data_IF_214207502612
#
_entry.id   IF_214207502612
#
_cell.length_a   1.000
_cell.length_b   1.000
_cell.length_c   1.000
_cell.angle_alpha   90.00
_cell.angle_beta   90.00
_cell.angle_gamma   90.00
#
_symmetry.space_group_name_H-M   'P 1'
#
loop_
_entity.id
_entity.type
_entity.pdbx_description
1 polymer ?
#
# COMPACT_ATOMS: atom_id res chain seq x y z
N UNK A 1 -3.45 13.41 7.95
CA UNK A 1 -3.32 11.95 6.88
C UNK A 1 -2.31 12.20 5.81
N UNK A 2 -1.77 11.24 6.08
CA UNK A 2 -0.51 10.87 4.67
C UNK A 2 -1.49 10.37 3.55
N UNK A 3 -1.20 11.07 2.41
CA UNK A 3 -2.18 10.44 1.15
C UNK A 3 -1.78 9.19 0.68
N UNK A 4 -2.64 8.24 0.06
CA UNK A 4 -2.17 8.07 -0.64
C UNK A 4 -1.05 7.20 -1.37
N UNK A 5 -0.61 8.36 -2.50
CA UNK A 5 0.18 8.56 -2.97
C UNK A 5 1.78 8.93 -1.89
N UNK A 6 1.49 9.47 -1.21
CA UNK A 6 2.31 9.59 -0.34
C UNK A 6 2.96 7.57 0.82
N UNK A 7 2.24 7.46 1.11
CA UNK A 7 2.33 5.83 1.30
C UNK A 7 2.93 4.92 0.34
N UNK A 8 2.48 5.46 -1.05
CA UNK A 8 3.01 4.49 -2.01
C UNK A 8 4.02 4.68 -2.23
N UNK A 9 4.77 6.01 -2.30
CA UNK A 9 6.10 6.18 -2.24
C UNK A 9 6.58 5.51 -1.02
N UNK A 10 6.08 5.39 0.20
CA UNK A 10 7.03 4.68 1.07
C UNK A 10 7.56 3.71 1.15
N UNK A 11 6.41 2.72 0.38
CA UNK A 11 6.24 1.49 0.21
C UNK A 11 7.63 1.01 -0.82
N UNK A 12 7.13 1.96 -2.10
CA UNK A 12 8.74 1.48 -3.35
C UNK A 12 10.29 1.98 -2.67
N UNK A 13 10.16 3.17 -1.58
CA UNK A 13 11.19 3.37 -1.29
C UNK A 13 11.90 2.63 -0.64
N UNK A 14 11.02 1.47 0.43
CA UNK A 14 11.72 0.59 1.35
C UNK A 14 12.04 -0.28 0.78
N UNK A 15 11.43 -0.81 -0.37
CA UNK A 15 11.45 -1.86 -1.70
C UNK A 15 12.94 -1.58 -2.22
N UNK A 16 13.37 -0.22 -2.89
CA UNK A 16 14.27 -0.34 -3.46
C UNK A 16 15.63 -0.37 -2.56
N UNK A 17 15.45 0.30 -1.22
CA UNK A 17 16.62 0.07 -0.32
C UNK A 17 16.97 -1.58 0.16
N UNK A 18 15.39 -2.20 0.42
CA UNK A 18 15.79 -3.65 0.67
C UNK A 18 16.18 -4.52 -0.58
N UNK A 19 16.11 -3.97 -1.55
CA UNK A 19 16.21 -4.89 -2.77
C UNK A 19 17.97 -4.79 -3.17
N UNK A 20 18.55 -3.13 -2.75
CA UNK A 20 19.88 -3.10 -2.89
C UNK A 20 20.71 -3.61 -1.67
N UNK A 21 20.18 -4.14 -0.93
CA UNK A 21 21.04 -5.01 0.75
C UNK A 21 20.42 -6.59 0.01
N UNK A 22 19.54 -6.93 -0.05
CA UNK A 22 19.60 -8.59 -0.93
C UNK A 22 20.91 -9.03 -1.54
N UNK A 23 21.32 -9.42 -1.36
CA UNK A 23 22.31 -10.64 -1.70
C UNK A 23 21.93 -12.00 -2.57
N UNK A 24 20.47 -12.67 -2.28
CA UNK A 24 20.49 -13.82 -2.63
C UNK A 24 19.37 -13.56 -3.20
N UNK A 25 18.77 -14.62 -4.10
CA UNK A 25 17.42 -15.16 -4.83
C UNK A 25 16.43 -15.36 -3.60
N UNK A 26 16.55 -15.83 -2.70
CA UNK A 26 16.16 -16.12 -1.68
C UNK A 26 15.72 -14.40 -1.13
N UNK A 27 16.50 -13.86 -0.77
CA UNK A 27 15.94 -12.80 -0.39
C UNK A 27 15.56 -11.72 -1.58
N UNK A 28 15.86 -11.66 -2.28
CA UNK A 28 14.94 -11.04 -3.70
C UNK A 28 13.96 -11.50 -3.50
N UNK A 29 13.49 -12.71 -3.39
CA UNK A 29 11.58 -13.14 -3.47
C UNK A 29 11.12 -13.04 -1.97
N UNK A 30 11.84 -12.77 -1.12
CA UNK A 30 11.03 -11.78 0.04
C UNK A 30 10.90 -10.83 -0.27
N UNK A 31 11.75 -9.59 -0.44
CA UNK A 31 11.44 -8.58 -0.75
C UNK A 31 10.32 -8.05 -1.56
N UNK A 32 10.20 -8.97 -2.14
CA UNK A 32 8.93 -8.63 -3.61
C UNK A 32 7.80 -9.16 -3.03
N UNK A 33 7.80 -10.09 -1.96
CA UNK A 33 6.55 -10.53 -1.36
C UNK A 33 5.97 -9.59 -0.17
N UNK A 34 7.09 -9.53 0.25
CA UNK A 34 6.99 -8.03 1.26
C UNK A 34 6.43 -7.00 0.54
N UNK A 35 6.92 -6.51 -0.52
CA UNK A 35 6.33 -5.09 -1.16
C UNK A 35 5.44 -5.46 -1.68
N UNK A 36 4.36 -6.69 -2.51
CA UNK A 36 3.43 -6.79 -2.70
C UNK A 36 2.43 -6.84 -1.47
N UNK A 37 2.56 -7.84 -0.06
CA UNK A 37 1.70 -7.67 0.61
C UNK A 37 1.56 -6.04 1.32
N UNK A 38 2.91 -5.54 1.25
CA UNK A 38 2.32 -4.28 1.50
C UNK A 38 1.38 -2.98 0.65
N UNK A 39 1.66 -3.40 -0.21
CA UNK A 39 0.76 -2.57 -1.33
C UNK A 39 -0.86 -2.75 -1.26
N UNK A 40 -1.04 -4.44 -1.46
CA UNK A 40 -2.43 -5.14 -0.96
C UNK A 40 -3.22 -4.21 0.11
N UNK A 41 -2.27 -4.62 0.95
CA UNK A 41 -2.43 -4.05 2.43
C UNK A 41 -2.99 -2.08 2.10
N UNK A 42 -2.33 -1.71 1.91
CA UNK A 42 -2.12 -0.13 1.51
C UNK A 42 -3.87 0.23 0.82
N UNK A 43 -3.80 -0.89 -0.21
CA UNK A 43 -5.15 -0.60 -1.09
C UNK A 43 -6.27 -0.75 -0.76
N UNK A 44 -6.53 -1.77 -0.10
CA UNK A 44 -7.40 -2.30 0.80
C UNK A 44 -8.46 -1.45 1.90
N UNK A 45 -7.14 -1.01 2.08
CA UNK A 45 -7.78 0.44 3.80
C UNK A 45 -8.30 1.28 2.94
N UNK A 46 -7.50 1.78 1.83
CA UNK A 46 -8.32 3.48 0.69
C UNK A 46 -9.79 3.10 -0.01
N UNK A 47 -9.75 1.77 -0.49
CA UNK A 47 -11.23 1.39 -0.76
C UNK A 47 -12.25 1.39 -0.13
N UNK A 48 -11.73 0.90 1.12
CA UNK A 48 -12.66 0.57 2.66
C UNK A 48 -12.79 2.39 3.22
N UNK A 49 -12.30 2.90 2.97
CA UNK A 49 -12.38 4.61 3.23
C UNK A 49 -13.22 4.98 2.04
N UNK A 50 -12.85 4.76 0.94
CA UNK A 50 -13.66 5.10 -0.39
C UNK A 50 -15.22 5.06 0.03
N UNK A 51 -15.74 3.66 -0.07
CA UNK A 51 -16.73 2.90 0.07
C UNK A 51 -17.04 4.07 1.75
N UNK A 52 -16.68 4.62 2.76
CA UNK A 52 -17.17 4.71 3.91
C UNK A 52 -17.75 6.16 3.06
N UNK A 53 -16.85 6.86 2.82
CA UNK A 53 -17.62 8.13 2.23
C UNK A 53 -18.48 8.52 0.88
N UNK A 54 -18.83 7.21 0.55
CA UNK A 54 -19.89 6.82 -0.55
C UNK A 54 -20.82 6.53 0.38
N UNK A 55 -20.92 5.85 1.11
CA UNK A 55 -22.31 5.52 2.36
C UNK A 55 -22.36 6.91 2.34
N UNK A 56 -21.88 7.91 3.33
CA UNK A 56 -21.97 8.83 3.81
C UNK A 56 -22.41 9.82 2.89
N UNK A 57 -22.18 9.99 1.37
CA UNK A 57 -22.77 10.70 0.45
C UNK A 57 -24.26 10.20 0.49
N UNK A 58 -24.34 9.05 0.50
CA UNK A 58 -25.60 8.91 -0.30
C UNK A 58 -26.96 8.59 0.93
N UNK A 59 -26.59 8.80 2.36
CA UNK A 59 -27.47 8.65 3.36
C UNK A 59 -27.80 10.12 3.84
N UNK A 60 -26.72 11.28 2.50
CA UNK A 60 -27.17 12.39 2.59
C UNK A 60 -28.31 13.19 1.68
N UNK A 61 -28.41 11.98 0.29
CA UNK A 61 -29.38 11.92 -0.32
C UNK A 61 -30.89 11.58 -0.33
N UNK A 62 -31.24 11.15 1.13
CA UNK A 62 -32.69 10.18 1.36
C UNK A 62 -32.55 11.50 2.73
#
# INVERSE_FOLDING_TARGET
MASYTAQVNTIHKKFTDALKKAKTRQAINKVYSAHRKDHERLLKKHLAEEMRQIKKAKAHLD
#
